data_IF_081676461545
#
_entry.id   IF_081676461545
#
_cell.length_a   1.000
_cell.length_b   1.000
_cell.length_c   1.000
_cell.angle_alpha   90.00
_cell.angle_beta   90.00
_cell.angle_gamma   90.00
#
_symmetry.space_group_name_H-M   'P 1'
#
loop_
_entity.id
_entity.type
_entity.pdbx_description
1 polymer ?
#
# COMPACT_ATOMS: atom_id res chain seq x y z
N UNK A 1 9.05 -0.71 -11.95
CA UNK A 1 9.16 -0.75 -10.70
C UNK A 1 10.28 0.77 -10.70
N UNK A 2 9.24 1.80 -10.26
CA UNK A 2 10.00 3.30 -9.73
C UNK A 2 10.48 2.90 -7.98
N UNK A 3 11.69 3.16 -8.06
CA UNK A 3 12.52 3.50 -6.63
C UNK A 3 13.36 4.82 -6.44
N UNK A 4 12.53 4.95 -5.29
CA UNK A 4 12.25 6.35 -4.46
C UNK A 4 13.07 6.05 -2.82
N UNK A 5 14.05 6.44 -2.56
CA UNK A 5 14.61 6.73 -1.28
C UNK A 5 13.95 7.82 -0.38
N UNK A 6 12.76 7.86 0.49
CA UNK A 6 12.41 8.93 1.56
C UNK A 6 13.01 8.77 3.22
N UNK A 7 13.43 9.81 3.88
CA UNK A 7 13.52 9.82 5.22
C UNK A 7 11.88 10.03 6.19
N UNK A 8 12.13 9.65 7.28
CA UNK A 8 10.89 9.70 8.02
C UNK A 8 9.86 10.84 7.71
N UNK A 9 8.76 11.13 7.68
CA UNK A 9 7.83 12.32 7.51
C UNK A 9 7.79 12.95 6.05
N UNK A 10 8.46 11.98 5.26
CA UNK A 10 8.19 12.31 4.01
C UNK A 10 7.30 11.46 2.98
N UNK A 11 6.45 11.94 1.93
CA UNK A 11 5.48 11.85 1.35
C UNK A 11 5.96 11.68 0.01
N UNK A 12 5.26 10.56 -0.42
CA UNK A 12 5.02 9.83 -2.13
C UNK A 12 3.69 10.50 -2.86
N UNK A 13 3.40 11.01 -3.99
CA UNK A 13 2.01 11.22 -4.07
C UNK A 13 1.93 10.05 -5.69
N UNK A 14 0.89 9.40 -5.73
CA UNK A 14 0.60 8.34 -6.77
C UNK A 14 -0.07 9.02 -7.23
N UNK A 15 -0.40 9.32 -8.64
CA UNK A 15 -1.60 10.03 -9.74
C UNK A 15 -1.87 11.49 -8.89
N UNK A 16 -3.52 11.47 -8.62
CA UNK A 16 -4.08 12.83 -7.72
C UNK A 16 -4.66 12.47 -6.66
N UNK A 17 -4.76 11.43 -5.89
CA UNK A 17 -5.39 11.12 -4.92
C UNK A 17 -4.89 10.07 -4.23
N UNK A 18 -3.73 9.30 -4.48
CA UNK A 18 -2.85 8.75 -3.86
C UNK A 18 -1.46 8.87 -3.10
N UNK A 19 -1.64 9.34 -1.54
CA UNK A 19 0.09 9.71 -1.07
C UNK A 19 0.11 8.77 0.03
N UNK A 20 1.18 8.22 0.08
CA UNK A 20 2.06 7.43 0.79
C UNK A 20 2.76 7.71 1.57
N UNK A 21 2.70 8.07 2.98
CA UNK A 21 3.83 8.36 3.52
C UNK A 21 4.55 7.77 4.52
N UNK A 22 5.88 8.12 4.70
CA UNK A 22 6.52 7.44 5.67
C UNK A 22 6.51 8.16 7.01
N UNK A 23 5.83 7.30 7.80
CA UNK A 23 5.25 7.87 9.55
C UNK A 23 6.86 7.44 10.04
N UNK A 24 7.36 6.52 10.20
CA UNK A 24 8.84 6.17 11.00
C UNK A 24 9.45 4.95 10.65
N UNK A 25 10.94 5.08 10.98
CA UNK A 25 11.82 4.06 10.52
C UNK A 25 11.99 3.59 12.34
N UNK A 26 11.40 2.17 12.26
CA UNK A 26 12.25 1.80 13.77
C UNK A 26 13.13 0.47 13.31
N UNK A 27 14.75 0.33 12.92
CA UNK A 27 15.70 -0.83 12.99
C UNK A 27 15.17 -1.06 11.66
N UNK A 28 14.22 -2.24 11.13
CA UNK A 28 13.76 -2.93 9.95
C UNK A 28 12.49 -2.97 9.90
N UNK A 29 11.95 -2.04 11.05
CA UNK A 29 10.24 -1.79 10.88
C UNK A 29 9.52 -0.36 10.45
N UNK A 30 8.76 -0.45 8.97
CA UNK A 30 8.75 0.80 8.32
C UNK A 30 7.08 0.83 8.97
N UNK A 31 6.97 2.47 9.19
CA UNK A 31 5.69 2.83 9.22
C UNK A 31 5.34 3.45 8.24
N UNK A 32 4.42 2.88 7.58
CA UNK A 32 3.84 3.69 6.22
C UNK A 32 2.69 4.07 6.04
N UNK A 33 2.18 5.52 6.13
CA UNK A 33 0.41 5.67 6.30
C UNK A 33 0.07 5.50 4.38
N UNK A 34 -0.94 5.20 4.40
CA UNK A 34 -1.33 5.08 2.65
C UNK A 34 -2.55 5.88 2.58
N UNK A 35 -2.80 7.11 2.10
CA UNK A 35 -3.74 7.84 2.06
C UNK A 35 -4.55 7.59 0.61
N UNK A 36 -5.48 7.19 0.07
CA UNK A 36 -6.14 6.79 -0.76
C UNK A 36 -8.08 6.86 -1.11
N UNK A 37 -8.77 7.08 -2.11
CA UNK A 37 -10.01 7.55 -1.47
C UNK A 37 -10.57 6.18 -1.85
N UNK A 38 -11.65 5.54 -1.27
CA UNK A 38 -12.50 4.52 -1.08
C UNK A 38 -12.63 3.83 -2.05
N UNK A 39 -12.83 4.06 -3.63
CA UNK A 39 -12.60 3.58 -4.70
C UNK A 39 -11.40 2.63 -5.05
N UNK A 40 -10.15 2.63 -3.91
CA UNK A 40 -9.07 2.15 -4.46
C UNK A 40 -9.19 1.55 -3.17
N UNK A 41 -9.38 0.10 -3.31
CA UNK A 41 -8.77 -0.75 -2.39
C UNK A 41 -7.45 -0.92 -1.58
N UNK A 42 -7.24 -0.68 -0.60
CA UNK A 42 -5.61 -0.85 0.21
C UNK A 42 -5.99 -1.86 0.83
N UNK A 43 -4.87 -2.78 0.55
CA UNK A 43 -4.45 -4.34 0.93
C UNK A 43 -2.95 -4.54 1.54
N UNK A 44 -2.83 -5.90 2.67
CA UNK A 44 -1.78 -6.09 2.84
C UNK A 44 -1.51 -7.09 2.04
N UNK A 45 -0.45 -7.51 0.91
CA UNK A 45 -0.18 -8.20 -0.28
C UNK A 45 -0.26 -9.79 0.36
N UNK A 46 -0.15 -10.10 1.63
CA UNK A 46 -0.73 -11.09 1.72
C UNK A 46 -2.32 -11.50 1.73
N UNK A 47 -2.95 -10.54 2.31
CA UNK A 47 -4.48 -10.69 1.90
C UNK A 47 -4.70 -10.14 0.34
N UNK A 48 -4.42 -9.67 0.41
CA UNK A 48 -4.90 -9.77 -1.42
C UNK A 48 -4.70 -10.25 -2.19
N UNK A 49 -3.60 -11.42 -2.07
CA UNK A 49 -3.34 -12.82 -2.65
C UNK A 49 -4.63 -14.10 -2.21
N UNK A 50 -4.93 -14.07 -0.77
CA UNK A 50 -6.04 -15.12 -0.21
C UNK A 50 -7.24 -14.47 -1.08
N UNK A 51 -7.82 -13.01 -0.91
CA UNK A 51 -9.03 -12.97 -1.90
C UNK A 51 -8.78 -12.94 -3.38
N UNK A 52 -7.78 -12.64 -4.16
CA UNK A 52 -7.80 -13.16 -5.77
C UNK A 52 -7.95 -14.70 -5.96
N UNK A 53 -6.96 -15.36 -4.83
CA UNK A 53 -7.52 -17.33 -4.69
C UNK A 53 -8.84 -17.53 -4.43
N UNK A 54 -9.97 -16.84 -3.39
CA UNK A 54 -11.10 -17.00 -3.36
C UNK A 54 -12.15 -16.71 -4.45
N UNK A 55 -11.69 -15.48 -5.17
CA UNK A 55 -12.10 -15.28 -5.83
C UNK A 55 -12.64 -16.01 -7.35
N UNK A 56 -11.28 -16.67 -7.89
CA UNK A 56 -11.23 -16.98 -8.92
C UNK A 56 -12.02 -19.22 -9.00
N UNK A 57 -11.85 -19.41 -7.36
CA UNK A 57 -12.68 -20.36 -6.94
C UNK A 57 -14.34 -20.66 -7.06
N UNK A 58 -14.87 -19.17 -6.93
CA UNK A 58 -16.20 -19.21 -6.83
C UNK A 58 -16.79 -19.07 -8.21
N UNK A 59 -16.49 -19.03 -9.10
CA UNK A 59 -17.33 -19.02 -10.51
C UNK A 59 -17.33 -20.85 -11.59
N UNK A 60 -16.80 -21.63 -10.74
CA UNK A 60 -16.95 -22.82 -11.12
C UNK A 60 -18.33 -23.19 -10.73
#
# INVERSE_FOLDING_TARGET
MLILTRHANESVVIGQDIKVTVLSVRGNQVRIGIEAPKDIPVHREEIHERIAAQSAASAG
#
